data_IF_920999027745
#
_entry.id   IF_920999027745
#
_cell.length_a   1.000
_cell.length_b   1.000
_cell.length_c   1.000
_cell.angle_alpha   90.00
_cell.angle_beta   90.00
_cell.angle_gamma   90.00
#
_symmetry.space_group_name_H-M   'P 1'
#
loop_
_entity.id
_entity.type
_entity.pdbx_description
1 polymer ?
#
# COMPACT_ATOMS: atom_id res chain seq x y z
N UNK A 1 4.56 8.25 24.16
CA UNK A 1 4.75 9.56 23.66
C UNK A 1 3.94 9.62 22.10
N UNK A 2 2.77 10.82 21.79
CA UNK A 2 2.21 10.68 21.07
C UNK A 2 2.81 10.34 19.55
N UNK A 3 1.57 9.30 19.25
CA UNK A 3 1.45 8.76 17.52
C UNK A 3 0.56 9.90 16.92
N UNK A 4 1.61 10.49 15.81
CA UNK A 4 1.00 11.58 15.15
C UNK A 4 0.21 11.37 14.22
N UNK A 5 -1.08 12.02 14.15
CA UNK A 5 -2.13 11.67 13.61
C UNK A 5 -2.42 11.80 12.34
N UNK A 6 -1.10 12.54 11.42
CA UNK A 6 -1.06 12.40 10.34
C UNK A 6 -1.56 11.51 8.77
N UNK A 7 -1.20 10.45 9.12
CA UNK A 7 -0.40 9.32 8.50
C UNK A 7 -1.87 8.25 7.98
N UNK A 8 -2.88 8.17 8.97
CA UNK A 8 -4.12 7.24 8.85
C UNK A 8 -5.02 7.84 8.16
N UNK A 9 -5.41 8.51 7.69
CA UNK A 9 -6.49 9.27 6.60
C UNK A 9 -6.18 9.31 5.08
N UNK A 10 -4.83 8.81 5.00
CA UNK A 10 -5.12 8.07 3.24
C UNK A 10 -5.79 6.54 3.44
N UNK A 11 -5.39 5.86 4.36
CA UNK A 11 -6.39 4.30 4.31
C UNK A 11 -7.76 4.43 4.75
N UNK A 12 -8.56 5.64 4.94
CA UNK A 12 -9.69 5.44 5.38
C UNK A 12 -10.80 5.67 4.77
N UNK A 13 -10.62 6.31 3.56
CA UNK A 13 -11.69 6.60 2.38
C UNK A 13 -12.28 5.61 1.61
N UNK A 14 -11.64 3.82 1.84
CA UNK A 14 -12.47 2.94 1.13
C UNK A 14 -13.66 2.63 2.05
N UNK A 15 -13.45 2.48 3.24
CA UNK A 15 -14.38 1.63 4.22
C UNK A 15 -15.68 2.89 4.78
N UNK A 16 -15.86 3.85 4.07
CA UNK A 16 -16.98 4.84 4.82
C UNK A 16 -17.45 5.74 3.79
N UNK A 17 -17.74 5.04 2.40
CA UNK A 17 -18.79 5.60 1.75
C UNK A 17 -18.73 5.01 0.70
N UNK A 18 -19.28 3.55 0.76
CA UNK A 18 -19.68 2.26 -0.04
C UNK A 18 -20.96 1.78 1.16
N UNK A 19 -21.91 1.98 1.28
CA UNK A 19 -23.31 1.54 1.28
C UNK A 19 -23.74 1.33 0.18
N UNK A 20 -23.34 0.34 -0.75
CA UNK A 20 -24.08 -0.62 -1.65
C UNK A 20 -24.70 -1.94 -0.86
N UNK A 21 -25.76 -2.40 -1.00
CA UNK A 21 -26.07 -3.78 -0.66
C UNK A 21 -25.41 -4.71 -1.12
N UNK A 22 -24.87 -5.82 0.06
CA UNK A 22 -23.49 -6.52 -0.34
C UNK A 22 -23.45 -7.04 -1.02
N UNK A 23 -24.08 -7.18 -2.28
CA UNK A 23 -23.41 -8.40 -3.75
C UNK A 23 -22.30 -8.54 -3.02
N UNK A 24 -22.01 -10.43 -2.79
CA UNK A 24 -20.70 -10.76 -2.42
C UNK A 24 -19.85 -10.56 -3.20
N UNK A 25 -18.71 -9.55 -3.58
CA UNK A 25 -17.70 -9.53 -4.64
C UNK A 25 -17.46 -10.98 -3.92
N UNK A 26 -16.42 -11.51 -5.55
CA UNK A 26 -15.97 -13.04 -5.24
C UNK A 26 -15.08 -12.79 -4.15
N UNK A 27 -14.61 -13.65 -3.34
CA UNK A 27 -14.25 -13.47 -2.03
C UNK A 27 -12.42 -13.73 -2.65
N UNK A 28 -12.09 -14.15 -3.62
CA UNK A 28 -10.67 -13.72 -4.17
C UNK A 28 -9.98 -12.88 -4.51
N UNK A 29 -11.27 -11.81 -4.97
CA UNK A 29 -10.45 -10.48 -5.07
C UNK A 29 -10.52 -9.66 -4.07
N UNK A 30 -11.09 -9.63 -3.03
CA UNK A 30 -10.98 -9.20 -1.87
C UNK A 30 -9.71 -9.15 -1.28
N UNK A 31 -9.49 -10.59 -1.10
CA UNK A 31 -8.20 -11.57 -0.76
C UNK A 31 -6.92 -10.79 -1.34
N UNK A 32 -7.13 -11.22 -2.58
CA UNK A 32 -5.96 -10.88 -3.46
C UNK A 32 -5.81 -9.17 -2.75
N UNK A 33 -6.40 -8.21 -2.88
CA UNK A 33 -6.39 -6.64 -2.61
C UNK A 33 -5.77 -6.52 -1.33
N UNK A 34 -6.10 -7.10 -0.29
CA UNK A 34 -5.68 -7.56 1.12
C UNK A 34 -4.35 -8.02 1.09
N UNK A 35 -4.10 -8.96 0.16
CA UNK A 35 -2.44 -9.52 0.46
C UNK A 35 -1.82 -8.57 0.10
N UNK A 36 -2.03 -8.14 -1.73
CA UNK A 36 -1.22 -6.57 -2.08
C UNK A 36 -0.90 -5.70 -1.17
N UNK A 37 -1.95 -4.82 -0.39
CA UNK A 37 -2.02 -4.17 0.54
C UNK A 37 -0.95 -4.29 1.80
N UNK A 38 -1.29 -5.73 2.39
CA UNK A 38 -0.60 -6.19 3.55
C UNK A 38 1.49 -5.85 2.97
N UNK A 39 1.09 -6.66 2.15
CA UNK A 39 2.55 -6.82 1.84
C UNK A 39 3.59 -5.28 1.02
N UNK A 40 2.22 -4.42 0.62
CA UNK A 40 3.10 -2.73 0.48
C UNK A 40 3.21 -2.09 1.91
N UNK A 41 2.44 -2.66 2.79
CA UNK A 41 2.60 -2.09 4.04
C UNK A 41 3.71 -2.63 4.70
N UNK A 42 4.10 -3.81 4.61
CA UNK A 42 5.42 -4.24 5.26
C UNK A 42 6.71 -3.40 4.37
N UNK A 43 6.05 -3.64 3.59
CA UNK A 43 7.38 -2.48 2.39
C UNK A 43 8.00 -1.51 3.23
N UNK A 44 7.00 -0.82 3.56
CA UNK A 44 7.00 0.61 3.84
C UNK A 44 7.59 0.76 6.05
N UNK A 45 6.81 -0.48 6.21
CA UNK A 45 7.61 -0.65 7.67
C UNK A 45 9.57 -0.80 7.41
N UNK A 46 10.01 -1.68 6.67
CA UNK A 46 11.45 -1.81 6.61
C UNK A 46 11.77 -0.75 5.79
N UNK A 47 11.07 0.24 5.07
CA UNK A 47 11.71 1.38 4.92
C UNK A 47 11.96 2.48 6.29
N UNK A 48 10.77 2.34 6.72
CA UNK A 48 10.81 3.21 7.78
C UNK A 48 12.18 2.78 8.99
N UNK A 49 12.52 1.69 8.80
CA UNK A 49 13.36 1.22 9.56
C UNK A 49 14.46 1.35 9.52
N UNK A 50 14.84 1.03 7.99
CA UNK A 50 16.03 1.89 7.17
C UNK A 50 16.48 3.11 7.14
N UNK A 51 15.26 3.62 6.80
CA UNK A 51 15.62 5.30 7.44
C UNK A 51 16.44 5.83 8.87
N UNK A 52 15.74 5.46 9.75
CA UNK A 52 16.22 5.63 11.06
C UNK A 52 17.66 4.88 11.11
N UNK A 53 17.96 3.52 10.73
CA UNK A 53 19.59 2.95 10.79
C UNK A 53 20.29 3.95 9.87
N UNK A 54 20.30 4.11 8.40
CA UNK A 54 20.44 5.75 7.92
C UNK A 54 20.76 6.95 8.65
N UNK A 55 20.30 7.51 9.44
CA UNK A 55 20.50 8.77 10.34
C UNK A 55 21.18 8.46 11.53
N UNK A 56 21.82 7.21 11.96
CA UNK A 56 22.75 6.89 12.74
C UNK A 56 23.93 6.01 12.61
N UNK A 57 23.89 5.93 11.36
CA UNK A 57 24.97 5.52 10.66
C UNK A 57 25.90 6.47 10.18
N UNK A 58 27.40 5.94 10.15
CA UNK A 58 28.47 6.92 10.03
C UNK A 58 29.17 6.14 9.43
N UNK A 59 29.47 5.00 8.76
CA UNK A 59 30.01 4.65 8.14
C UNK A 59 29.67 4.84 6.19
N UNK A 60 31.02 5.48 5.33
CA UNK A 60 30.08 5.72 4.41
C UNK A 60 29.92 4.45 3.60
N UNK A 61 30.11 3.18 3.46
CA UNK A 61 30.09 2.26 2.55
C UNK A 61 28.14 1.71 3.31
N UNK A 62 28.21 1.66 4.34
CA UNK A 62 27.37 1.26 5.42
C UNK A 62 26.14 2.37 4.41
N UNK A 63 26.50 3.54 4.76
CA UNK A 63 25.57 4.89 4.27
C UNK A 63 24.62 4.37 3.04
N UNK A 64 26.04 4.10 2.12
CA UNK A 64 25.70 3.92 0.59
C UNK A 64 24.70 2.64 0.53
N UNK A 65 24.93 1.38 1.04
CA UNK A 65 24.10 0.18 0.83
C UNK A 65 22.87 0.77 1.47
N UNK A 66 22.71 1.77 2.43
CA UNK A 66 21.19 2.00 3.37
C UNK A 66 20.15 2.55 1.73
N UNK A 67 21.18 3.55 1.16
CA UNK A 67 20.59 4.90 0.79
C UNK A 67 19.85 3.95 -0.73
N UNK A 68 20.90 2.89 -1.35
CA UNK A 68 20.46 1.47 -2.36
C UNK A 68 19.33 0.69 -2.07
N UNK A 69 19.44 0.51 -0.62
CA UNK A 69 17.77 -0.61 -0.08
C UNK A 69 17.16 0.33 -0.49
N UNK A 70 17.23 1.70 0.41
CA UNK A 70 15.60 2.42 0.11
C UNK A 70 15.36 2.83 -0.84
N UNK A 71 15.85 3.47 -2.03
CA UNK A 71 15.89 3.52 -3.20
C UNK A 71 14.91 2.35 -3.91
N UNK A 72 15.65 1.30 -4.15
CA UNK A 72 14.95 -0.17 -3.65
C UNK A 72 13.34 -0.83 -3.51
N UNK A 73 13.40 -0.38 -2.15
CA UNK A 73 11.75 -0.21 -1.43
C UNK A 73 11.00 0.78 -1.94
N UNK A 74 11.30 2.15 -2.67
CA UNK A 74 10.80 2.93 -2.70
C UNK A 74 10.17 2.57 -4.00
N UNK A 75 10.91 1.99 -4.73
CA UNK A 75 10.63 1.70 -6.41
C UNK A 75 9.46 -0.03 -6.44
N UNK A 76 9.75 -0.53 -5.51
CA UNK A 76 9.02 -1.94 -5.09
C UNK A 76 7.46 -1.20 -4.57
N UNK A 77 7.60 -0.31 -3.28
CA UNK A 77 6.26 -0.01 -2.79
C UNK A 77 5.05 1.02 -3.97
N UNK A 78 6.31 1.89 -4.70
CA UNK A 78 5.26 1.81 -6.19
C UNK A 78 4.94 1.04 -7.02
N UNK A 79 5.31 -0.11 -7.15
CA UNK A 79 4.93 -1.46 -7.96
C UNK A 79 3.80 -1.47 -7.33
N UNK A 80 3.91 -2.00 -6.52
CA UNK A 80 2.88 -2.20 -5.42
C UNK A 80 1.14 -1.37 -5.31
N UNK A 81 1.18 -0.01 -4.94
CA UNK A 81 0.58 0.66 -5.18
C UNK A 81 -0.13 0.92 -6.73
N UNK A 82 0.88 0.99 -7.42
CA UNK A 82 0.09 0.78 -9.02
C UNK A 82 -0.60 -0.74 -9.34
N UNK A 83 -0.50 -2.00 -8.79
CA UNK A 83 -1.16 -2.62 -9.41
C UNK A 83 -2.51 -2.74 -8.47
N UNK A 84 -2.36 -2.17 -7.26
CA UNK A 84 -3.41 -2.32 -5.91
C UNK A 84 -4.48 -0.88 -6.54
N UNK A 85 -3.86 0.03 -7.48
CA UNK A 85 -4.76 0.74 -8.13
C UNK A 85 -5.39 0.14 -9.34
N UNK A 86 -4.43 -0.73 -9.89
CA UNK A 86 -4.96 -1.29 -11.08
C UNK A 86 -6.38 -2.44 -10.87
N UNK A 87 -6.48 -3.07 -9.92
CA UNK A 87 -7.18 -3.99 -9.11
C UNK A 87 -8.32 -3.37 -9.37
N UNK A 88 -8.13 -2.27 -8.29
CA UNK A 88 -9.66 -1.54 -7.92
C UNK A 88 -9.93 -0.72 -9.16
N UNK A 89 -9.29 -0.38 -10.11
CA UNK A 89 -10.01 0.23 -11.43
C UNK A 89 -10.82 -0.89 -12.20
N UNK A 90 -10.29 -2.10 -12.26
CA UNK A 90 -10.91 -3.29 -12.79
C UNK A 90 -11.70 -3.70 -12.54
N UNK A 91 -12.50 -3.51 -11.00
CA UNK A 91 -13.30 -4.33 -9.81
C UNK A 91 -14.44 -3.29 -9.97
N UNK A 92 -14.22 -1.59 -10.51
CA UNK A 92 -14.90 -0.41 -10.38
C UNK A 92 -15.77 -0.69 -12.01
N UNK A 93 -15.13 -0.96 -12.93
CA UNK A 93 -15.48 -1.39 -14.77
C UNK A 93 -16.38 -2.50 -14.46
N UNK A 94 -16.27 -3.59 -13.98
CA UNK A 94 -16.86 -4.96 -14.08
C UNK A 94 -18.16 -4.78 -13.24
N UNK A 95 -18.47 -3.75 -11.97
CA UNK A 95 -19.45 -3.21 -11.78
C UNK A 95 -20.31 -2.27 -12.17
N UNK A 96 -19.89 -1.50 -12.77
CA UNK A 96 -20.32 -0.61 -13.45
C UNK A 96 -21.29 -1.28 -15.02
N UNK A 97 -20.56 -1.95 -15.61
CA UNK A 97 -20.97 -3.04 -16.65
C UNK A 97 -22.35 -4.20 -16.41
N UNK A 98 -22.34 -4.86 -14.79
CA UNK A 98 -23.18 -4.95 -14.38
C UNK A 98 -24.46 -4.32 -14.41
N UNK A 99 -24.42 -3.59 -13.56
CA UNK A 99 -25.59 -2.54 -13.56
C UNK A 99 -26.13 -1.98 -14.58
N UNK A 100 -25.73 -1.99 -16.16
CA UNK A 100 -26.14 -1.65 -16.78
C UNK A 100 -26.77 -2.34 -17.57
N UNK A 101 -26.86 -3.62 -17.57
CA UNK A 101 -27.84 -5.30 -17.96
C UNK A 101 -28.91 -5.08 -17.17
#
# INVERSE_FOLDING_TARGET
AKTDPLDARMLSDYGRRYHPEAEPAPREEVERLQSLAGHRDHLVEMRAALKKHLAEAFDEIVIADLEETISFLDTRIKAFESQIAEVIRQNQDTARDHALM
#
